data_IF_909321580409
#
_entry.id   IF_909321580409
#
_cell.length_a   1.000
_cell.length_b   1.000
_cell.length_c   1.000
_cell.angle_alpha   90.00
_cell.angle_beta   90.00
_cell.angle_gamma   90.00
#
_symmetry.space_group_name_H-M   'P 1'
#
loop_
_entity.id
_entity.type
_entity.pdbx_description
1 polymer ?
#
# COMPACT_ATOMS: atom_id res chain seq x y z
N UNK A 1 -8.92 -22.85 4.62
CA UNK A 1 -8.18 -22.89 3.82
C UNK A 1 -6.51 -23.17 3.69
N UNK A 2 -6.06 -24.26 2.52
CA UNK A 2 -4.72 -24.95 3.56
C UNK A 2 -3.75 -24.22 4.25
N UNK A 3 -3.01 -24.93 5.29
CA UNK A 3 -2.16 -24.20 5.89
C UNK A 3 -0.64 -24.00 5.63
N UNK A 4 -0.88 -22.60 4.84
CA UNK A 4 0.19 -21.61 4.66
C UNK A 4 1.44 -21.26 5.53
N UNK A 5 2.54 -21.70 5.12
CA UNK A 5 3.47 -21.40 5.74
C UNK A 5 3.81 -19.50 5.38
N UNK A 6 3.85 -18.21 6.45
CA UNK A 6 4.41 -17.35 5.72
C UNK A 6 5.53 -16.52 5.98
N UNK A 7 6.48 -16.53 5.07
CA UNK A 7 7.76 -15.52 5.79
C UNK A 7 8.01 -14.50 5.76
N UNK A 8 8.07 -13.84 7.37
CA UNK A 8 7.74 -12.38 7.10
C UNK A 8 8.77 -11.61 7.54
N UNK A 9 9.59 -10.77 6.38
CA UNK A 9 10.73 -10.39 6.09
C UNK A 9 10.71 -8.86 6.97
N UNK A 10 11.57 -8.48 7.70
CA UNK A 10 11.42 -6.86 8.54
C UNK A 10 10.60 -7.07 9.68
N UNK A 11 10.36 -8.06 10.38
CA UNK A 11 9.26 -8.53 11.71
C UNK A 11 9.87 -6.94 12.45
N UNK A 12 11.18 -6.96 13.14
CA UNK A 12 11.19 -6.04 13.48
C UNK A 12 11.25 -4.35 13.58
N UNK A 13 10.70 -4.36 12.72
CA UNK A 13 10.25 -2.89 12.24
C UNK A 13 8.60 -2.84 12.64
N UNK A 14 7.91 -1.28 12.55
CA UNK A 14 7.00 -1.09 13.05
C UNK A 14 5.70 -1.79 12.39
N UNK A 15 5.53 -1.65 11.27
CA UNK A 15 4.88 -2.73 10.41
C UNK A 15 4.80 -3.77 10.84
N UNK A 16 5.98 -4.42 10.52
CA UNK A 16 6.16 -5.92 10.59
C UNK A 16 5.92 -6.29 11.87
N UNK A 17 6.48 -5.85 13.30
CA UNK A 17 5.48 -6.46 14.35
C UNK A 17 3.84 -6.23 14.49
N UNK A 18 3.34 -5.44 13.82
CA UNK A 18 1.96 -5.24 13.60
C UNK A 18 1.56 -6.69 12.95
N UNK A 19 2.38 -7.03 11.68
CA UNK A 19 2.00 -7.99 10.88
C UNK A 19 2.11 -9.47 11.72
N UNK A 20 3.10 -9.43 12.74
CA UNK A 20 3.69 -10.65 13.52
C UNK A 20 2.66 -10.58 14.30
N UNK A 21 1.94 -9.55 15.07
CA UNK A 21 0.83 -9.81 15.95
C UNK A 21 -0.53 -10.21 14.95
N UNK A 22 -0.34 -9.78 14.05
CA UNK A 22 -1.66 -9.90 13.28
C UNK A 22 -1.79 -11.74 12.52
N UNK A 23 -0.82 -12.06 12.05
CA UNK A 23 -0.79 -13.69 12.09
C UNK A 23 -0.19 -14.40 12.88
N UNK A 24 -0.16 -14.54 14.16
CA UNK A 24 -0.19 -15.07 15.51
C UNK A 24 -1.47 -14.76 15.95
N UNK A 25 -2.63 -13.93 15.93
CA UNK A 25 -3.82 -13.60 16.38
C UNK A 25 -4.81 -14.68 15.36
N UNK A 26 -4.47 -15.04 14.26
CA UNK A 26 -5.21 -15.48 13.22
C UNK A 26 -4.48 -17.39 13.31
N UNK A 27 -3.56 -17.78 14.02
CA UNK A 27 -3.15 -18.70 14.20
C UNK A 27 -2.52 -19.57 12.94
N UNK A 28 -1.49 -18.46 11.94
CA UNK A 28 -1.18 -18.64 10.97
C UNK A 28 0.25 -18.70 10.95
N UNK A 29 0.61 -20.46 10.19
CA UNK A 29 2.08 -20.52 10.60
C UNK A 29 3.35 -19.87 9.94
N UNK A 30 3.86 -19.10 10.26
CA UNK A 30 4.56 -18.32 9.97
C UNK A 30 6.68 -18.11 10.60
N UNK A 31 6.94 -17.59 10.22
CA UNK A 31 8.30 -17.41 10.46
C UNK A 31 8.96 -15.92 10.53
N UNK A 32 9.76 -15.39 11.22
CA UNK A 32 9.88 -14.03 11.36
C UNK A 32 11.61 -13.84 10.97
N UNK A 33 11.82 -12.94 9.86
CA UNK A 33 13.14 -12.68 9.26
C UNK A 33 14.18 -11.43 9.86
N UNK A 34 14.84 -11.37 10.11
CA UNK A 34 15.34 -9.58 10.31
C UNK A 34 16.94 -9.71 10.70
N UNK A 35 17.62 -8.77 10.26
CA UNK A 35 18.88 -8.47 11.05
C UNK A 35 19.66 -8.92 12.12
N UNK A 36 18.72 -8.32 13.25
CA UNK A 36 19.34 -8.22 14.41
C UNK A 36 18.30 -9.00 15.31
N UNK A 37 19.09 -10.65 15.85
CA UNK A 37 18.78 -11.31 16.55
C UNK A 37 18.09 -10.39 17.82
N UNK A 38 18.67 -9.78 18.53
CA UNK A 38 18.03 -9.03 20.30
C UNK A 38 16.67 -8.38 19.70
N UNK A 39 16.37 -7.75 18.28
CA UNK A 39 15.29 -7.17 17.81
C UNK A 39 14.55 -8.23 17.72
N UNK A 40 14.88 -9.47 17.27
CA UNK A 40 13.65 -10.47 16.84
C UNK A 40 13.17 -11.11 17.99
N UNK A 41 13.84 -11.77 18.70
CA UNK A 41 13.24 -11.98 19.86
C UNK A 41 12.67 -11.13 21.28
N UNK A 42 12.86 -9.52 20.69
CA UNK A 42 11.87 -8.59 21.06
C UNK A 42 10.57 -9.10 20.64
N UNK A 43 10.00 -9.62 19.72
CA UNK A 43 8.80 -9.76 18.97
C UNK A 43 7.72 -10.63 19.50
N UNK A 44 6.75 -10.07 19.97
CA UNK A 44 6.03 -11.32 20.63
C UNK A 44 5.49 -11.87 19.87
N UNK A 45 5.99 -13.33 19.50
CA UNK A 45 5.24 -14.23 18.52
C UNK A 45 5.89 -15.20 18.94
N UNK A 46 5.36 -16.76 19.02
CA UNK A 46 5.77 -18.20 19.08
C UNK A 46 6.63 -18.36 17.68
N UNK A 47 6.47 -17.66 16.93
CA UNK A 47 7.10 -18.08 15.26
C UNK A 47 8.91 -18.24 15.54
N UNK A 48 9.48 -19.31 14.52
CA UNK A 48 11.05 -19.50 14.46
C UNK A 48 11.51 -17.84 13.67
N UNK A 49 12.57 -17.82 14.44
CA UNK A 49 13.11 -16.84 14.28
C UNK A 49 14.45 -16.74 13.32
N UNK A 50 14.22 -16.20 12.35
CA UNK A 50 16.05 -16.42 11.72
C UNK A 50 16.88 -14.88 11.13
N UNK A 51 17.81 -14.75 11.28
CA UNK A 51 18.97 -13.40 10.82
C UNK A 51 18.62 -13.81 9.60
N UNK A 52 18.85 -12.84 8.97
CA UNK A 52 18.61 -12.53 7.25
C UNK A 52 19.44 -11.57 6.98
N UNK A 53 19.93 -11.77 6.11
CA UNK A 53 20.76 -10.49 5.17
C UNK A 53 20.49 -10.47 4.05
N UNK A 54 19.87 -9.17 3.73
CA UNK A 54 19.14 -8.81 1.97
C UNK A 54 20.02 -8.74 1.45
N UNK A 55 21.24 -8.72 1.70
CA UNK A 55 22.39 -8.50 0.82
C UNK A 55 23.50 -9.74 0.25
N UNK A 56 22.98 -10.91 0.93
CA UNK A 56 23.15 -12.28 0.80
C UNK A 56 22.22 -13.27 0.25
N UNK A 57 22.16 -13.61 -1.05
CA UNK A 57 21.49 -13.72 -1.81
C UNK A 57 21.11 -15.59 -1.07
N UNK A 58 22.38 -16.13 -0.58
CA UNK A 58 22.08 -17.35 0.11
C UNK A 58 21.46 -17.71 1.47
N UNK A 59 21.30 -16.41 2.18
CA UNK A 59 20.68 -16.25 3.20
C UNK A 59 19.13 -15.68 2.81
N UNK A 60 18.72 -14.93 1.77
CA UNK A 60 17.50 -14.93 1.98
C UNK A 60 16.75 -16.42 1.39
N UNK A 61 17.23 -17.16 0.32
CA UNK A 61 16.56 -18.17 0.06
C UNK A 61 16.89 -19.49 1.19
N UNK A 62 17.66 -19.58 1.96
CA UNK A 62 17.38 -20.18 3.40
C UNK A 62 16.29 -19.92 3.83
N UNK A 63 16.24 -18.28 4.32
CA UNK A 63 15.03 -17.98 4.43
C UNK A 63 13.30 -18.19 4.20
N UNK A 64 13.40 -18.06 2.66
CA UNK A 64 12.43 -18.48 2.04
C UNK A 64 12.04 -20.13 2.01
N UNK A 65 13.06 -21.15 2.05
CA UNK A 65 13.40 -22.44 2.06
C UNK A 65 11.51 -23.21 2.47
N UNK A 66 10.78 -23.32 2.06
CA UNK A 66 9.74 -24.20 2.53
C UNK A 66 8.55 -23.24 2.89
N UNK A 67 8.85 -21.72 2.60
CA UNK A 67 7.13 -20.66 2.89
C UNK A 67 6.71 -20.95 1.86
N UNK A 68 5.65 -21.23 1.90
CA UNK A 68 4.52 -20.86 0.75
C UNK A 68 4.22 -19.33 -0.06
N UNK A 69 4.17 -18.51 1.03
CA UNK A 69 4.40 -16.87 0.83
C UNK A 69 5.44 -15.97 1.41
N UNK A 70 6.09 -14.93 1.02
CA UNK A 70 6.75 -13.85 1.91
C UNK A 70 5.90 -12.49 1.87
N UNK A 71 5.93 -12.24 3.26
CA UNK A 71 5.73 -10.84 2.87
C UNK A 71 6.77 -10.31 3.84
N UNK A 72 6.97 -9.28 3.04
CA UNK A 72 7.98 -7.77 3.26
C UNK A 72 7.47 -6.75 3.75
N UNK A 73 8.32 -6.40 5.04
CA UNK A 73 8.08 -5.00 5.49
C UNK A 73 9.44 -4.44 5.26
N UNK A 74 10.67 -4.49 4.80
CA UNK A 74 11.73 -4.07 4.58
C UNK A 74 12.32 -2.34 3.96
N UNK A 75 11.51 -1.74 4.24
CA UNK A 75 11.66 -0.50 3.93
C UNK A 75 12.97 0.62 4.02
N UNK A 76 13.18 1.46 3.23
CA UNK A 76 12.98 1.92 1.90
C UNK A 76 12.83 1.32 0.84
N UNK A 77 12.01 0.70 0.46
CA UNK A 77 11.53 -0.31 -0.70
C UNK A 77 12.72 -0.03 -1.94
N UNK A 78 12.57 1.39 -2.76
CA UNK A 78 13.71 1.86 -3.17
C UNK A 78 15.30 1.48 -3.40
N UNK A 79 15.60 1.08 -1.88
CA UNK A 79 16.90 0.70 -1.62
C UNK A 79 17.04 -1.11 -1.22
N UNK A 80 16.21 -1.26 -1.08
CA UNK A 80 16.07 -2.56 0.08
C UNK A 80 15.32 -3.40 -0.68
N UNK A 81 14.06 -3.62 -1.55
CA UNK A 81 13.09 -4.47 -1.79
C UNK A 81 13.59 -4.76 -2.97
N UNK A 82 14.42 -4.88 -4.14
CA UNK A 82 14.36 -5.50 -5.36
C UNK A 82 15.02 -6.89 -4.51
N UNK A 83 16.47 -6.73 -4.21
CA UNK A 83 16.80 -8.16 -3.54
C UNK A 83 16.23 -9.27 -3.06
N UNK A 84 15.42 -8.81 -2.46
CA UNK A 84 13.76 -9.63 -1.89
C UNK A 84 13.03 -10.26 -2.55
N UNK A 85 12.41 -9.11 -3.82
CA UNK A 85 11.95 -9.42 -4.84
C UNK A 85 12.60 -10.39 -5.67
N UNK A 86 13.75 -10.17 -6.05
CA UNK A 86 14.80 -11.37 -6.54
C UNK A 86 15.10 -12.78 -6.08
N UNK A 87 15.26 -12.65 -4.78
CA UNK A 87 15.13 -13.74 -3.95
C UNK A 87 13.77 -14.71 -4.45
N UNK A 88 12.47 -13.82 -3.87
CA UNK A 88 11.19 -14.33 -3.69
C UNK A 88 11.29 -15.10 -5.33
N UNK A 89 10.99 -14.75 -6.76
CA UNK A 89 11.52 -14.73 -7.99
C UNK A 89 12.06 -16.09 -8.02
N UNK A 90 13.36 -15.97 -7.47
CA UNK A 90 14.41 -17.04 -7.54
C UNK A 90 13.79 -18.33 -7.00
N UNK A 91 13.42 -18.11 -5.90
CA UNK A 91 12.78 -19.54 -4.73
C UNK A 91 11.16 -19.73 -5.43
N UNK A 92 10.70 -19.33 -6.28
CA UNK A 92 9.36 -19.19 -6.83
C UNK A 92 8.35 -19.33 -5.52
N UNK A 93 8.87 -18.50 -4.84
CA UNK A 93 7.82 -18.23 -3.64
C UNK A 93 6.82 -17.02 -4.09
N UNK A 94 5.74 -16.67 -3.24
CA UNK A 94 4.91 -15.87 -3.73
C UNK A 94 5.33 -14.68 -3.01
N UNK A 95 5.18 -13.51 -3.52
CA UNK A 95 5.54 -12.12 -3.05
C UNK A 95 4.54 -10.72 -2.25
N UNK A 96 4.49 -10.87 -1.54
CA UNK A 96 3.22 -9.53 -1.04
C UNK A 96 4.56 -8.56 -0.16
N UNK A 97 4.22 -6.85 -0.53
CA UNK A 97 4.85 -6.18 0.34
C UNK A 97 3.90 -4.63 0.50
N UNK A 98 4.27 -4.27 1.90
CA UNK A 98 3.69 -2.93 2.20
C UNK A 98 4.14 -1.73 1.40
N UNK A 99 4.89 -2.27 0.40
CA UNK A 99 5.48 -0.27 -0.45
C UNK A 99 4.40 0.84 -0.26
N UNK A 100 4.74 2.04 -0.16
CA UNK A 100 4.50 2.92 -0.80
C UNK A 100 5.06 4.28 -1.99
N UNK A 101 5.68 3.46 -2.01
CA UNK A 101 6.82 3.35 -2.98
C UNK A 101 6.49 2.94 -4.89
N UNK A 102 5.92 4.04 -5.50
CA UNK A 102 5.50 3.67 -6.85
C UNK A 102 6.02 3.99 -7.93
N UNK A 103 7.91 4.39 -7.70
CA UNK A 103 8.89 4.26 -8.21
C UNK A 103 9.48 2.68 -8.58
N UNK A 104 9.14 1.84 -7.03
CA UNK A 104 10.11 0.53 -6.89
C UNK A 104 8.85 -0.21 -7.20
N UNK A 105 7.19 0.17 -7.26
CA UNK A 105 6.62 -0.60 -7.97
C UNK A 105 6.50 -0.58 -9.49
N UNK A 106 6.84 0.38 -10.21
CA UNK A 106 7.08 0.26 -11.75
C UNK A 106 8.30 -0.42 -11.96
N UNK A 107 8.77 -0.13 -11.24
CA UNK A 107 10.35 -1.60 -11.82
C UNK A 107 10.39 -3.05 -11.32
N UNK A 108 9.33 -3.27 -10.54
CA UNK A 108 9.09 -4.65 -9.99
C UNK A 108 7.91 -5.00 -11.49
N UNK A 109 6.96 -4.35 -11.73
CA UNK A 109 6.16 -4.28 -13.06
C UNK A 109 6.95 -5.17 -13.88
N UNK A 110 7.77 -4.15 -14.33
CA UNK A 110 8.55 -3.94 -15.62
C UNK A 110 9.71 -5.27 -15.40
N UNK A 111 10.08 -5.41 -14.57
CA UNK A 111 11.26 -6.77 -14.20
C UNK A 111 10.83 -7.94 -14.13
N UNK A 112 9.84 -8.49 -13.45
CA UNK A 112 9.40 -9.24 -13.16
C UNK A 112 7.66 -10.05 -13.72
N UNK A 113 7.52 -9.44 -14.84
CA UNK A 113 6.23 -9.41 -15.60
C UNK A 113 6.14 -10.55 -16.13
N UNK A 114 7.10 -11.63 -16.05
CA UNK A 114 6.84 -13.02 -17.01
C UNK A 114 7.29 -14.19 -15.20
N UNK A 115 7.35 -13.53 -14.38
CA UNK A 115 7.94 -14.21 -12.82
C UNK A 115 6.84 -15.69 -13.04
N UNK A 116 7.41 -16.86 -12.45
CA UNK A 116 6.84 -17.81 -12.09
C UNK A 116 5.80 -18.24 -10.78
N UNK A 117 5.94 -17.16 -10.45
CA UNK A 117 4.88 -16.62 -8.81
C UNK A 117 4.87 -15.28 -8.65
N UNK A 118 3.83 -15.44 -8.10
CA UNK A 118 2.93 -14.21 -7.83
C UNK A 118 3.95 -13.13 -7.18
N UNK A 119 3.92 -11.67 -7.90
CA UNK A 119 5.07 -10.54 -7.36
C UNK A 119 3.51 -9.98 -7.17
N UNK A 120 3.34 -9.19 -5.83
CA UNK A 120 2.37 -8.13 -5.56
C UNK A 120 2.52 -7.40 -4.78
N UNK A 121 3.09 -5.99 -5.45
CA UNK A 121 3.69 -4.83 -4.01
C UNK A 121 2.78 -4.10 -3.88
N UNK A 122 2.78 -3.39 -2.56
CA UNK A 122 1.61 -2.71 -2.41
C UNK A 122 0.13 -2.81 -1.75
N UNK A 123 0.34 -4.04 -1.35
CA UNK A 123 -0.52 -4.78 -0.46
C UNK A 123 -0.71 -4.12 0.32
N UNK A 124 -0.36 -3.05 1.39
CA UNK A 124 -0.66 -2.12 2.23
C UNK A 124 -1.84 -0.98 2.14
N UNK A 125 -2.22 -0.17 3.54
CA UNK A 125 -3.22 0.35 3.25
C UNK A 125 -2.95 1.67 2.15
N UNK A 126 -1.38 2.04 1.62
CA UNK A 126 -1.11 3.49 1.03
C UNK A 126 -2.02 3.05 -0.60
N UNK A 127 -2.05 1.50 -1.08
CA UNK A 127 -2.41 1.76 -1.95
C UNK A 127 -3.86 0.50 -2.55
N UNK A 128 -4.28 -0.56 -1.90
CA UNK A 128 -4.57 -1.77 -2.00
C UNK A 128 -6.01 -1.45 -1.97
N UNK A 129 -6.66 -0.39 -0.82
CA UNK A 129 -8.20 -0.22 -0.56
C UNK A 129 -8.39 0.79 -2.14
N UNK A 130 -7.85 1.71 -2.43
CA UNK A 130 -7.82 2.63 -3.48
C UNK A 130 -7.57 1.76 -5.15
N UNK A 131 -6.83 0.85 -4.97
CA UNK A 131 -6.62 -0.39 -6.24
C UNK A 131 -8.26 -0.99 -6.27
N UNK A 132 -8.28 -1.94 -5.15
CA UNK A 132 -9.46 -2.52 -5.18
C UNK A 132 -11.01 -2.15 -5.64
N UNK A 133 -10.92 -0.54 -4.85
CA UNK A 133 -12.26 0.24 -4.66
C UNK A 133 -12.39 0.65 -6.28
N UNK A 134 -10.87 0.88 -7.06
CA UNK A 134 -11.34 1.25 -8.22
C UNK A 134 -12.14 0.09 -9.50
N UNK A 135 -11.69 -1.24 -9.22
CA UNK A 135 -11.79 -2.04 -9.78
C UNK A 135 -13.10 -3.05 -9.28
N UNK A 136 -13.81 -2.46 -8.59
CA UNK A 136 -15.23 -2.66 -8.04
C UNK A 136 -16.26 -1.74 -8.17
N UNK A 137 -15.20 -0.16 -8.89
CA UNK A 137 -16.09 0.91 -9.20
C UNK A 137 -16.25 0.84 -10.92
N UNK A 138 -15.26 0.08 -11.44
CA UNK A 138 -15.55 -0.42 -12.64
C UNK A 138 -16.46 -1.37 -13.28
N UNK A 139 -16.66 -2.57 -12.53
CA UNK A 139 -17.29 -3.29 -12.39
C UNK A 139 -18.54 -2.94 -12.07
N UNK A 140 -19.41 -2.07 -11.26
CA UNK A 140 -20.39 -1.39 -11.07
C UNK A 140 -20.97 -0.87 -12.18
N UNK A 141 -19.96 0.24 -13.06
CA UNK A 141 -19.84 0.88 -14.18
C UNK A 141 -21.11 0.06 -15.00
N UNK A 142 -20.39 -1.62 -15.08
CA UNK A 142 -20.64 -2.34 -16.20
C UNK A 142 -20.45 -1.93 -17.62
N UNK A 143 -19.43 -1.65 -17.64
CA UNK A 143 -18.73 -1.43 -19.14
C UNK A 143 -17.41 -0.58 -19.05
N UNK A 144 -16.81 -0.40 -19.85
CA UNK A 144 -15.24 0.30 -19.55
C UNK A 144 -15.48 1.88 -19.24
N UNK A 145 -14.63 2.24 -18.84
CA UNK A 145 -14.08 3.40 -18.01
C UNK A 145 -13.57 4.21 -18.60
N UNK A 146 -13.72 5.66 -18.57
CA UNK A 146 -13.15 6.24 -19.78
C UNK A 146 -12.18 7.20 -18.56
N UNK A 147 -12.73 7.43 -17.54
CA UNK A 147 -12.21 7.99 -16.23
C UNK A 147 -12.09 7.12 -14.79
N UNK A 148 -11.33 7.11 -14.47
CA UNK A 148 -11.21 6.38 -12.90
C UNK A 148 -10.59 7.68 -11.83
N UNK A 149 -11.08 7.72 -11.13
CA UNK A 149 -10.26 9.14 -9.53
C UNK A 149 -10.73 8.30 -8.49
N UNK A 150 -9.36 8.25 -7.75
CA UNK A 150 -9.10 7.83 -6.31
C UNK A 150 -8.93 9.05 -5.61
N UNK A 151 -9.45 8.91 -4.52
CA UNK A 151 -9.33 10.22 -3.58
C UNK A 151 -9.04 9.99 -2.28
N UNK A 152 -8.22 10.42 -1.16
CA UNK A 152 -8.25 9.98 0.01
C UNK A 152 -8.31 10.88 0.62
N UNK A 153 -9.38 10.94 2.22
CA UNK A 153 -9.46 11.63 3.38
C UNK A 153 -8.84 10.88 4.32
N UNK A 154 -8.08 11.49 4.59
CA UNK A 154 -6.94 11.11 6.23
C UNK A 154 -7.01 12.39 7.42
N UNK A 155 -7.46 11.95 8.59
CA UNK A 155 -7.79 12.81 9.78
C UNK A 155 -6.74 11.94 11.12
N UNK A 156 -6.59 12.82 11.95
CA UNK A 156 -5.83 11.92 13.11
C UNK A 156 -4.96 10.85 12.71
N UNK A 157 -4.28 10.77 11.29
CA UNK A 157 -2.96 10.65 11.00
C UNK A 157 -1.39 11.00 11.35
N UNK A 158 -0.64 10.21 12.15
CA UNK A 158 0.48 10.53 12.39
C UNK A 158 1.31 9.54 11.95
N UNK A 159 2.46 10.10 10.87
CA UNK A 159 3.31 9.11 10.28
C UNK A 159 4.42 8.11 10.93
N UNK A 160 4.50 7.21 10.56
CA UNK A 160 5.53 6.43 11.38
C UNK A 160 7.04 6.88 10.49
N UNK A 161 8.38 6.72 11.09
CA UNK A 161 9.19 7.35 10.35
C UNK A 161 9.32 6.69 8.83
N UNK A 162 8.96 5.35 8.46
CA UNK A 162 9.04 4.50 7.57
C UNK A 162 7.84 5.54 6.03
N UNK A 163 6.60 5.75 6.59
CA UNK A 163 6.01 6.42 5.69
C UNK A 163 6.47 8.31 5.19
N UNK A 164 7.21 8.56 6.61
CA UNK A 164 7.59 10.04 6.67
C UNK A 164 9.13 9.86 5.61
N UNK A 165 9.73 8.64 5.80
CA UNK A 165 10.70 8.37 4.02
C UNK A 165 9.98 8.48 2.73
N UNK A 166 9.23 7.36 2.83
CA UNK A 166 8.40 7.37 1.58
C UNK A 166 7.80 8.21 0.93
N UNK A 167 7.23 9.47 1.81
CA UNK A 167 6.39 10.26 1.48
C UNK A 167 7.83 11.48 1.26
N UNK A 168 8.85 11.60 1.92
CA UNK A 168 10.21 12.42 1.38
C UNK A 168 10.40 12.20 -0.04
N UNK A 169 10.73 10.77 -0.67
CA UNK A 169 11.06 10.05 -1.86
C UNK A 169 10.06 10.40 -2.50
N UNK A 170 8.27 10.11 -2.63
CA UNK A 170 7.76 10.45 -3.34
C UNK A 170 7.84 12.02 -3.48
N UNK A 171 7.68 12.61 -2.84
CA UNK A 171 7.96 14.52 -3.45
C UNK A 171 9.07 14.94 -4.24
N UNK A 172 10.32 14.34 -3.77
CA UNK A 172 11.11 14.51 -4.48
C UNK A 172 11.52 13.66 -5.93
N UNK A 173 10.40 13.18 -6.28
CA UNK A 173 9.90 12.19 -7.16
C UNK A 173 8.74 13.01 -8.46
N UNK A 174 8.08 13.70 -7.92
CA UNK A 174 7.08 14.18 -8.26
C UNK A 174 6.91 15.43 -9.00
N UNK A 175 6.37 15.78 -10.28
CA UNK A 175 5.80 16.86 -10.76
C UNK A 175 4.99 17.64 -10.56
N UNK A 176 4.27 17.78 -8.94
CA UNK A 176 3.00 18.18 -9.10
C UNK A 176 2.50 19.57 -9.70
N UNK A 177 1.59 18.93 -10.25
CA UNK A 177 0.52 20.33 -11.10
C UNK A 177 -0.57 19.67 -9.97
N UNK A 178 -1.05 20.87 -9.17
CA UNK A 178 -2.23 20.86 -8.32
C UNK A 178 -3.19 20.98 -8.93
N UNK A 179 -4.08 20.25 -9.59
CA UNK A 179 -5.49 20.98 -9.73
C UNK A 179 -6.65 19.99 -9.13
N UNK A 180 -7.73 20.72 -9.49
CA UNK A 180 -9.00 20.43 -8.42
C UNK A 180 -9.54 18.80 -8.88
N UNK A 181 -9.61 18.08 -8.07
CA UNK A 181 -10.45 16.78 -8.73
C UNK A 181 -11.82 16.71 -7.77
N UNK A 182 -12.92 16.26 -8.42
CA UNK A 182 -14.41 16.28 -7.49
C UNK A 182 -14.70 14.47 -7.53
N UNK A 183 -15.03 13.79 -6.61
CA UNK A 183 -15.67 12.71 -6.82
C UNK A 183 -17.28 12.13 -5.66
N UNK A 184 -17.92 11.56 -6.04
CA UNK A 184 -19.09 11.86 -5.42
C UNK A 184 -18.45 10.83 -3.92
N UNK A 185 -18.93 11.34 -2.88
CA UNK A 185 -18.64 10.74 -1.32
C UNK A 185 -19.40 10.41 -0.86
N UNK A 186 -19.20 9.46 0.35
CA UNK A 186 -20.64 8.88 0.59
C UNK A 186 -21.84 9.96 1.49
N UNK A 187 -21.67 10.91 1.76
CA UNK A 187 -21.99 11.82 2.69
C UNK A 187 -21.79 13.47 2.11
N UNK A 188 -21.72 13.64 0.41
CA UNK A 188 -22.05 14.41 -0.65
C UNK A 188 -20.61 14.29 -0.91
N UNK A 189 -20.44 15.15 -2.09
CA UNK A 189 -19.03 15.60 -3.02
C UNK A 189 -18.10 16.08 -2.38
N UNK A 190 -16.74 15.08 -2.54
CA UNK A 190 -15.42 15.68 -2.35
C UNK A 190 -14.41 16.08 -2.85
N UNK A 191 -14.30 17.15 -2.81
CA UNK A 191 -12.94 18.17 -2.99
C UNK A 191 -11.63 17.62 -2.90
N UNK A 192 -10.96 17.43 -3.85
CA UNK A 192 -9.29 17.27 -3.82
C UNK A 192 -8.57 17.89 -4.61
N UNK A 193 -7.06 18.09 -3.88
CA UNK A 193 -6.47 18.43 -4.66
C UNK A 193 -5.18 17.21 -5.14
N UNK A 194 -5.60 17.09 -6.44
CA UNK A 194 -4.65 16.12 -7.43
C UNK A 194 -3.18 15.89 -6.71
N UNK A 195 -3.10 14.74 -6.57
CA UNK A 195 -1.59 14.09 -5.93
C UNK A 195 -0.73 13.64 -6.79
N UNK A 196 0.42 12.63 -7.33
CA UNK A 196 0.64 11.34 -7.84
C UNK A 196 0.67 10.43 -6.59
N UNK A 197 -0.44 9.24 -6.50
CA UNK A 197 0.24 8.83 -5.91
C UNK A 197 0.43 7.27 -6.45
N UNK A 198 0.22 5.81 -5.59
CA UNK A 198 0.51 4.37 -6.29
C UNK A 198 -0.74 3.85 -7.73
N UNK A 199 -1.79 4.29 -7.19
CA UNK A 199 -3.13 4.18 -8.37
C UNK A 199 -2.67 4.38 -9.76
N UNK A 200 -2.21 5.63 -9.90
CA UNK A 200 -1.52 5.76 -11.22
C UNK A 200 -0.29 4.65 -11.66
N UNK A 201 -0.05 3.93 -11.60
CA UNK A 201 0.59 3.08 -11.97
C UNK A 201 0.12 1.40 -11.23
N UNK A 202 -0.94 1.33 -10.55
CA UNK A 202 -1.70 -0.33 -10.50
C UNK A 202 -3.06 -0.21 -11.31
N UNK A 203 -3.62 0.62 -11.08
CA UNK A 203 -5.11 0.80 -11.77
C UNK A 203 -4.94 1.00 -12.97
N UNK A 204 -4.05 1.47 -14.11
CA UNK A 204 -4.21 1.10 -15.33
C UNK A 204 -3.83 -0.09 -16.00
N UNK A 205 -3.12 -1.36 -15.03
CA UNK A 205 -2.96 -2.25 -15.72
C UNK A 205 -4.40 -3.18 -15.38
N UNK A 206 -5.45 -2.92 -14.76
CA UNK A 206 -6.38 -3.73 -14.83
C UNK A 206 -7.57 -3.43 -15.02
N UNK A 207 -7.12 -1.44 -15.30
CA UNK A 207 -8.54 -0.78 -16.48
C UNK A 207 -7.94 -0.22 -17.58
N UNK A 208 -7.40 -0.99 -18.31
CA UNK A 208 -6.81 -0.22 -19.41
C UNK A 208 -7.26 0.98 -20.21
N UNK A 209 -7.22 1.84 -20.72
CA UNK A 209 -7.22 2.70 -21.92
C UNK A 209 -7.94 3.98 -20.65
N UNK A 210 -8.03 3.94 -19.30
CA UNK A 210 -8.67 4.60 -18.72
C UNK A 210 -7.79 5.55 -17.76
N UNK A 211 -8.15 7.26 -18.27
CA UNK A 211 -7.19 8.54 -17.65
C UNK A 211 -7.87 8.07 -15.90
N UNK A 212 -6.60 7.83 -15.37
CA UNK A 212 -6.66 7.84 -13.68
C UNK A 212 -5.91 9.29 -13.16
N UNK A 213 -6.72 9.46 -11.90
CA UNK A 213 -6.05 10.49 -11.20
C UNK A 213 -6.51 10.44 -9.86
N UNK A 214 -5.50 10.95 -9.10
CA UNK A 214 -5.50 10.35 -8.02
C UNK A 214 -5.32 11.70 -6.86
N UNK A 215 -5.84 12.04 -5.86
CA UNK A 215 -6.31 13.02 -4.53
C UNK A 215 -6.17 13.11 -3.32
N UNK A 216 -6.04 14.36 -2.33
CA UNK A 216 -6.18 14.20 -1.32
C UNK A 216 -7.33 15.39 -0.71
N UNK A 217 -8.27 14.68 -0.65
CA UNK A 217 -9.35 15.49 0.11
C UNK A 217 -8.64 16.59 0.68
N UNK A 218 -9.27 18.05 0.52
CA UNK A 218 -8.87 19.01 1.13
C UNK A 218 -9.91 20.16 1.41
N UNK A 219 -10.26 21.04 2.35
CA UNK A 219 -11.08 21.80 2.31
C UNK A 219 -11.00 22.79 0.98
N UNK A 220 -12.46 23.31 0.01
CA UNK A 220 -12.93 23.95 -1.03
C UNK A 220 -11.87 25.37 -0.70
N UNK A 221 -11.68 26.03 -0.08
CA UNK A 221 -10.55 27.04 -0.40
C UNK A 221 -9.21 26.47 -0.26
N UNK A 222 -8.92 25.35 0.02
CA UNK A 222 -7.46 25.17 -0.04
C UNK A 222 -7.04 24.53 -1.52
N UNK A 223 -8.55 23.82 -2.39
CA UNK A 223 -8.11 22.97 -3.31
C UNK A 223 -8.19 24.01 -4.39
N UNK A 224 -8.99 25.56 -4.28
CA UNK A 224 -9.00 26.43 -4.58
C UNK A 224 -7.49 27.06 -5.17
N UNK A 225 -6.77 27.88 -4.00
CA UNK A 225 -5.58 28.62 -3.50
C UNK A 225 -4.33 27.25 -4.45
N UNK A 226 -4.43 25.82 -4.05
CA UNK A 226 -4.12 25.14 -4.99
C UNK A 226 -3.72 25.05 -6.70
N UNK A 227 -4.97 25.14 -7.01
CA UNK A 227 -5.60 25.07 -8.01
C UNK A 227 -4.79 26.75 -9.12
N UNK A 228 -5.02 27.78 -8.29
CA UNK A 228 -4.15 29.01 -8.61
C UNK A 228 -2.90 29.23 -8.91
N UNK A 229 -2.27 28.30 -7.43
CA UNK A 229 -0.87 28.36 -7.71
C UNK A 229 -0.29 27.50 -8.93
N UNK A 230 -1.21 26.59 -9.71
CA UNK A 230 -0.65 25.25 -10.45
C UNK A 230 0.57 26.34 -11.72
N UNK A 231 0.12 27.24 -11.94
CA UNK A 231 1.43 27.93 -13.18
C UNK A 231 2.97 27.98 -12.15
N UNK A 232 2.79 28.05 -10.58
CA UNK A 232 4.14 27.82 -9.86
C UNK A 232 5.05 26.53 -9.48
N UNK A 233 3.82 25.64 -10.36
CA UNK A 233 4.18 24.17 -10.50
C UNK A 233 6.16 23.90 -10.42
N UNK A 234 6.50 24.33 -10.80
CA UNK A 234 7.71 23.90 -12.07
C UNK A 234 8.54 24.74 -10.17
N UNK A 235 8.49 25.84 -9.98
CA UNK A 235 8.88 26.34 -8.86
C UNK A 235 9.00 25.55 -7.65
N UNK A 236 7.56 25.26 -7.50
CA UNK A 236 7.15 24.33 -6.42
C UNK A 236 8.14 23.40 -6.45
N UNK A 237 8.23 22.71 -7.20
CA UNK A 237 9.02 21.37 -7.56
C UNK A 237 10.57 21.22 -7.44
N UNK A 238 10.99 22.57 -7.87
CA UNK A 238 12.47 22.75 -7.69
C UNK A 238 12.47 23.00 -6.07
N UNK A 239 11.66 23.95 -5.33
CA UNK A 239 11.77 23.48 -4.22
C UNK A 239 11.76 22.63 -3.35
N UNK A 240 10.78 21.58 -3.78
CA UNK A 240 10.19 20.34 -2.81
C UNK A 240 12.11 19.34 -3.24
N UNK A 241 12.48 19.67 -4.51
CA UNK A 241 13.33 18.64 -4.78
C UNK A 241 14.63 19.33 -3.90
N UNK A 242 15.02 20.23 -3.63
CA UNK A 242 16.25 21.06 -3.00
C UNK A 242 15.98 20.49 -1.22
N UNK A 243 14.62 20.64 -0.56
CA UNK A 243 14.15 20.31 0.64
C UNK A 243 14.38 19.18 0.89
N UNK A 244 14.43 17.69 -0.21
CA UNK A 244 13.80 16.62 0.08
C UNK A 244 14.96 15.68 1.14
N UNK A 245 16.60 16.18 0.73
CA UNK A 245 17.38 15.64 1.61
C UNK A 245 17.36 16.46 3.52
N UNK A 246 16.62 17.58 3.22
CA UNK A 246 16.57 17.87 4.87
C UNK A 246 15.21 17.16 5.32
N UNK A 247 13.97 16.91 4.20
CA UNK A 247 13.07 16.31 4.82
C UNK A 247 12.96 14.58 5.18
N UNK A 248 14.14 14.53 4.63
CA UNK A 248 14.65 12.68 5.09
C UNK A 248 15.16 12.79 6.15
N UNK A 249 16.00 13.30 6.62
CA UNK A 249 17.15 14.16 7.93
C UNK A 249 15.66 13.96 9.25
N UNK A 250 14.54 14.84 8.66
CA UNK A 250 13.81 15.09 9.81
C UNK A 250 13.20 13.94 10.21
N UNK A 251 12.86 13.02 9.12
CA UNK A 251 11.72 11.37 8.93
C UNK A 251 13.02 10.92 9.86
N UNK A 252 14.14 10.41 9.37
CA UNK A 252 14.89 9.77 10.61
C UNK A 252 14.66 9.76 12.12
N UNK A 253 14.49 10.91 12.58
CA UNK A 253 14.70 11.29 13.89
C UNK A 253 12.86 10.82 14.01
N UNK A 254 11.76 10.64 13.85
CA UNK A 254 10.70 10.38 14.04
C UNK A 254 10.77 9.00 14.69
N UNK A 255 10.26 8.88 15.62
CA UNK A 255 9.83 7.69 16.41
C UNK A 255 9.76 6.81 15.30
N UNK A 256 9.93 5.24 15.59
CA UNK A 256 9.65 3.96 14.55
C UNK A 256 7.71 4.26 14.16
N UNK A 257 7.19 4.31 14.91
CA UNK A 257 5.68 4.58 14.79
C UNK A 257 4.70 5.29 16.07
N UNK A 258 3.86 5.50 15.33
CA UNK A 258 2.65 6.21 16.83
C UNK A 258 2.25 5.37 17.74
N UNK A 259 2.38 5.73 19.01
CA UNK A 259 1.53 4.88 19.77
C UNK A 259 0.04 4.50 19.42
N UNK A 260 -0.21 3.31 20.35
CA UNK A 260 -1.41 2.62 19.80
C UNK A 260 -2.59 3.65 20.77
N UNK A 261 -2.48 4.14 21.13
CA UNK A 261 -3.90 5.10 21.39
C UNK A 261 -3.98 6.51 20.46
N UNK A 262 -2.61 6.56 19.77
CA UNK A 262 -2.49 7.62 18.63
C UNK A 262 -3.38 7.04 17.22
N UNK A 263 -2.61 6.02 16.98
CA UNK A 263 -3.10 4.69 15.80
C UNK A 263 -4.32 5.16 15.91
N UNK A 264 -5.09 4.42 17.07
CA UNK A 264 -6.37 4.13 16.75
C UNK A 264 -7.96 5.42 16.89
N UNK A 265 -6.84 6.83 16.65
CA UNK A 265 -7.70 7.84 16.13
C UNK A 265 -7.65 8.16 14.97
N UNK A 266 -6.45 7.39 13.65
CA UNK A 266 -6.15 7.62 12.91
C UNK A 266 -7.77 7.00 11.93
N UNK A 267 -8.34 8.12 11.06
CA UNK A 267 -9.43 7.80 10.16
C UNK A 267 -8.95 8.07 8.71
N UNK A 268 -9.46 6.92 7.81
CA UNK A 268 -9.48 7.35 6.31
C UNK A 268 -10.24 6.90 5.70
N UNK A 269 -11.04 7.86 4.49
CA UNK A 269 -12.01 7.42 3.88
C UNK A 269 -11.33 7.22 2.41
N UNK A 270 -11.58 6.12 1.62
CA UNK A 270 -11.10 6.31 0.19
C UNK A 270 -12.25 6.14 -0.41
N UNK A 271 -12.10 6.86 -1.78
CA UNK A 271 -13.23 6.48 -2.62
C UNK A 271 -12.79 6.71 -3.93
N UNK A 272 -13.40 5.47 -4.95
CA UNK A 272 -12.76 5.30 -5.98
C UNK A 272 -14.47 5.99 -7.25
N UNK A 273 -13.87 6.68 -8.44
CA UNK A 273 -15.41 6.76 -9.17
C UNK A 273 -14.83 6.69 -10.00
N UNK A 274 -15.33 5.60 -11.16
CA UNK A 274 -15.36 5.55 -12.70
C UNK A 274 -16.74 5.77 -13.36
N UNK A 275 -15.53 6.22 -14.29
CA UNK A 275 -17.08 7.52 -15.36
C UNK A 275 -16.64 6.52 -16.89
N UNK A 276 -17.73 6.54 -17.31
CA UNK A 276 -17.86 6.17 -19.26
C UNK A 276 -19.27 5.93 -19.57
N UNK A 277 -19.04 6.73 -21.21
CA UNK A 277 -20.55 6.50 -21.66
C UNK A 277 -21.68 7.45 -20.53
N UNK A 278 -21.29 8.30 -19.93
CA UNK A 278 -22.48 9.17 -19.51
C UNK A 278 -22.91 8.68 -17.61
N UNK A 279 -21.89 7.73 -17.73
CA UNK A 279 -22.56 6.87 -16.20
C UNK A 279 -21.65 6.91 -15.26
N UNK A 280 -21.66 6.80 -14.33
CA UNK A 280 -20.40 6.93 -12.79
C UNK A 280 -20.61 5.81 -11.84
N UNK A 281 -20.26 5.27 -11.23
CA UNK A 281 -20.30 4.33 -10.35
C UNK A 281 -18.84 4.47 -9.43
N UNK A 282 -19.48 4.51 -7.98
CA UNK A 282 -18.40 4.88 -6.97
C UNK A 282 -18.15 4.03 -5.50
N UNK A 283 -17.42 3.57 -5.34
CA UNK A 283 -17.00 2.94 -3.98
C UNK A 283 -16.03 3.49 -2.93
N UNK A 284 -16.75 3.53 -1.80
CA UNK A 284 -16.33 3.88 -0.68
C UNK A 284 -15.54 2.73 0.47
N UNK A 285 -14.55 3.18 0.63
CA UNK A 285 -13.43 2.43 1.67
C UNK A 285 -13.29 3.31 3.11
N UNK A 286 -13.76 2.95 3.90
CA UNK A 286 -13.55 3.92 5.40
C UNK A 286 -12.63 2.85 6.22
N UNK A 287 -11.77 3.16 7.18
CA UNK A 287 -11.12 2.08 8.02
C UNK A 287 -10.96 3.50 9.39
N UNK A 288 -10.21 3.03 10.10
CA UNK A 288 -9.35 3.17 11.35
C UNK A 288 -8.30 2.55 11.76
N UNK A 289 -7.41 2.99 12.50
CA UNK A 289 -6.36 2.00 12.44
C UNK A 289 -5.43 2.20 11.31
N UNK A 290 -4.82 2.86 10.26
CA UNK A 290 -4.54 2.77 9.14
C UNK A 290 -3.20 1.88 8.91
N UNK A 291 -2.80 1.81 10.33
CA UNK A 291 -1.49 0.98 10.79
C UNK A 291 -1.70 -0.58 10.64
N UNK A 292 -3.03 -0.72 11.88
CA UNK A 292 -3.06 -1.83 11.79
C UNK A 292 -4.03 -2.71 10.54
N UNK A 293 -5.04 -1.99 9.89
CA UNK A 293 -5.62 -2.24 8.87
C UNK A 293 -4.31 -2.60 7.87
N UNK A 294 -3.23 -1.74 7.68
CA UNK A 294 -1.93 -2.49 6.65
C UNK A 294 -1.91 -3.83 7.19
N UNK A 295 -1.54 -4.21 8.53
CA UNK A 295 -1.03 -5.67 8.69
C UNK A 295 -2.23 -6.56 8.29
N UNK A 296 -3.47 -6.19 8.95
CA UNK A 296 -4.55 -7.03 8.06
C UNK A 296 -4.95 -7.53 6.56
N UNK A 297 -4.35 -6.03 5.89
CA UNK A 297 -4.18 -6.60 4.37
C UNK A 297 -3.11 -7.32 3.95
N UNK A 298 -1.61 -7.05 4.34
CA UNK A 298 -0.91 -7.79 4.17
C UNK A 298 -1.02 -9.23 4.47
N UNK A 299 -1.71 -9.58 5.85
CA UNK A 299 -1.68 -11.07 6.24
C UNK A 299 -2.66 -11.59 5.05
N UNK A 300 -4.28 -10.92 5.13
CA UNK A 300 -5.30 -11.75 3.80
C UNK A 300 -4.34 -11.77 2.72
N UNK A 301 -3.72 -10.54 2.37
CA UNK A 301 -3.11 -10.32 0.43
C UNK A 301 -2.27 -12.13 0.29
N UNK A 302 -1.22 -12.14 1.48
CA UNK A 302 -0.54 -13.42 1.64
C UNK A 302 -1.26 -14.71 1.66
N UNK A 303 -2.40 -14.49 2.46
CA UNK A 303 -3.64 -15.84 2.65
C UNK A 303 -4.41 -15.98 0.89
N UNK A 304 -4.16 -15.33 0.14
CA UNK A 304 -5.12 -15.00 -1.25
C UNK A 304 -4.73 -15.07 -2.43
N UNK A 305 -2.92 -14.32 -1.84
CA UNK A 305 -2.51 -14.41 -3.39
C UNK A 305 -2.30 -15.50 -4.70
N UNK A 306 -2.74 -15.89 -5.95
CA UNK A 306 -2.57 -16.67 -6.86
C UNK A 306 -1.73 -16.12 -7.77
N UNK A 307 -1.55 -16.47 -9.08
CA UNK A 307 -0.93 -16.50 -10.00
C UNK A 307 0.25 -15.86 -10.65
N UNK A 308 0.90 -15.43 -11.35
CA UNK A 308 2.04 -15.85 -11.93
C UNK A 308 2.45 -14.17 -12.65
N UNK A 309 3.70 -13.72 -12.11
CA UNK A 309 4.35 -12.49 -12.59
C UNK A 309 4.35 -11.42 -11.81
N UNK A 310 4.19 -10.19 -12.08
CA UNK A 310 4.57 -8.72 -11.06
C UNK A 310 2.97 -8.11 -11.77
N UNK A 311 2.07 -8.23 -10.79
CA UNK A 311 0.58 -8.19 -10.88
C UNK A 311 0.27 -6.53 -9.87
N UNK A 312 -0.45 -5.70 -10.52
CA UNK A 312 -1.10 -5.17 -9.55
C UNK A 312 -2.07 -5.68 -8.58
N UNK A 313 -2.37 -5.17 -7.42
CA UNK A 313 -3.41 -5.91 -6.17
C UNK A 313 -4.42 -6.35 -6.67
N UNK A 314 -5.40 -5.55 -7.30
CA UNK A 314 -6.76 -5.94 -8.03
C UNK A 314 -6.41 -6.85 -9.10
N UNK A 315 -5.15 -6.70 -9.98
CA UNK A 315 -5.16 -8.46 -10.90
C UNK A 315 -4.92 -9.87 -10.02
N UNK A 316 -4.36 -9.49 -8.52
CA UNK A 316 -4.28 -10.67 -8.17
C UNK A 316 -5.24 -11.46 -7.04
N UNK A 317 -5.72 -10.53 -6.49
CA UNK A 317 -6.78 -10.77 -5.77
C UNK A 317 -8.25 -10.19 -6.15
N UNK A 318 -9.16 -11.25 -6.02
CA UNK A 318 -10.62 -11.02 -6.55
C UNK A 318 -11.52 -9.59 -5.61
N UNK A 319 -11.43 -8.61 -5.82
CA UNK A 319 -11.39 -7.13 -5.01
C UNK A 319 -13.04 -7.45 -4.91
N UNK A 320 -13.95 -7.51 -4.72
CA UNK A 320 -14.97 -7.76 -3.83
C UNK A 320 -14.84 -8.67 -2.46
N UNK A 321 -14.44 -9.68 -2.67
CA UNK A 321 -14.49 -10.71 -1.62
C UNK A 321 -13.12 -10.48 -1.09
N UNK A 322 -12.46 -10.21 -1.04
CA UNK A 322 -11.15 -9.45 -0.38
C UNK A 322 -11.54 -8.75 0.39
N UNK A 323 -12.02 -7.37 0.00
CA UNK A 323 -13.05 -6.54 0.94
C UNK A 323 -13.79 -7.08 1.68
N UNK A 324 -15.05 -8.13 1.18
CA UNK A 324 -16.17 -8.52 2.17
C UNK A 324 -15.04 -9.45 3.29
N UNK A 325 -14.06 -10.29 3.19
CA UNK A 325 -12.92 -10.90 3.93
C UNK A 325 -12.52 -9.87 4.70
N UNK A 326 -11.75 -8.94 4.90
CA UNK A 326 -11.22 -7.82 5.31
C UNK A 326 -12.03 -7.81 6.45
N UNK A 327 -13.46 -7.19 6.13
CA UNK A 327 -14.46 -6.34 6.90
C UNK A 327 -14.83 -7.55 7.69
N UNK A 328 -15.17 -8.82 6.99
CA UNK A 328 -15.81 -9.80 8.29
C UNK A 328 -14.75 -10.47 8.85
N UNK A 329 -13.15 -10.70 8.97
CA UNK A 329 -12.73 -10.54 9.98
C UNK A 329 -12.15 -9.38 10.56
N UNK A 330 -12.73 -8.35 10.56
CA UNK A 330 -12.79 -6.74 11.45
C UNK A 330 -13.62 -6.93 12.86
N UNK A 331 -13.45 -7.60 13.66
CA UNK A 331 -13.62 -7.33 15.13
C UNK A 331 -14.34 -6.17 15.73
N UNK A 332 -13.87 -5.14 15.69
CA UNK A 332 -13.46 -3.76 16.08
C UNK A 332 -14.08 -2.98 15.07
N UNK A 333 -15.32 -3.16 14.47
CA UNK A 333 -15.68 -2.30 12.90
C UNK A 333 -14.99 -0.94 12.37
N UNK A 334 -13.60 -1.28 12.41
CA UNK A 334 -13.18 -0.37 12.19
C UNK A 334 -12.69 0.01 10.37
N UNK A 335 -13.26 -1.35 9.99
CA UNK A 335 -13.35 -1.18 8.15
C UNK A 335 -14.75 -1.46 7.92
N UNK A 336 -15.15 -0.78 6.66
CA UNK A 336 -16.19 -0.77 6.25
C UNK A 336 -16.48 -0.09 4.78
N UNK A 337 -16.78 -1.46 4.14
CA UNK A 337 -16.83 -0.30 2.32
C UNK A 337 -18.78 -0.57 1.84
N UNK A 338 -18.50 0.10 0.92
CA UNK A 338 -19.84 -0.12 -0.01
C UNK A 338 -19.78 0.61 -1.26
N UNK A 339 -20.82 0.34 -2.07
CA UNK A 339 -21.06 1.07 -3.40
C UNK A 339 -21.97 2.44 -3.30
N UNK A 340 -21.69 3.48 -4.14
CA UNK A 340 -22.65 4.88 -3.67
C UNK A 340 -23.54 4.89 -4.41
#
# INVERSE_FOLDING_TARGET
>A
MPDRTVALLGATGFTGRLVAAELTRRGVTHRLGGRSGARLAAVPSPAEQHLVDITDPSSLDAFLDGADVLISCVGPFTLHGMPVVEAAVRTGTPYVDSTGEFGFMAQVYERFAVAASAVVPACGFDYLPGDLAAAVAVEELGGPADEVDVVYRLSGMRPSRGTAQSAAAAVSSATVVPRRLSCTGPDGPLSAVEVPWGELVTVPRHVPGARVRTGLVAPDLATRVAAAAAPLSPLIGALTKATAPLLDRLAQRLPEGPADAVRGRAEALVVAEARGRGRSAAVAVRCRDIYGLTARLLVESALQVTGTGAMAPAEALPARDFLDAVTGSDTNGELSWRVL
#
